data_IF_991403239697
#
_entry.id   IF_991403239697
#
_cell.length_a   1.000
_cell.length_b   1.000
_cell.length_c   1.000
_cell.angle_alpha   90.00
_cell.angle_beta   90.00
_cell.angle_gamma   90.00
#
_symmetry.space_group_name_H-M   'P 1'
#
loop_
_entity.id
_entity.type
_entity.pdbx_description
1 polymer ?
#
# COMPACT_ATOMS: atom_id res chain seq x y z
N UNK A 1 -12.85 -34.44 -13.22
CA UNK A 1 -11.63 -34.53 -12.79
C UNK A 1 -11.49 -33.85 -11.48
N UNK A 2 -11.08 -34.55 -10.42
CA UNK A 2 -11.12 -33.78 -9.05
C UNK A 2 -9.85 -33.64 -8.40
N UNK A 3 -9.60 -32.09 -8.54
CA UNK A 3 -8.14 -31.66 -7.99
C UNK A 3 -8.11 -31.53 -6.90
N UNK A 4 -7.96 -33.34 -5.82
CA UNK A 4 -8.16 -32.71 -4.60
C UNK A 4 -6.60 -32.61 -4.08
N UNK A 5 -6.31 -31.64 -3.63
CA UNK A 5 -4.56 -30.95 -3.43
C UNK A 5 -4.35 -31.77 -2.46
N UNK A 6 -4.63 -32.73 -2.22
CA UNK A 6 -3.64 -33.56 -0.84
C UNK A 6 -3.64 -35.41 -1.98
N UNK A 7 -3.63 -35.48 -3.29
CA UNK A 7 -3.68 -36.51 -3.84
C UNK A 7 -1.99 -36.47 -4.77
N UNK A 8 -1.44 -36.35 -4.06
CA UNK A 8 0.00 -36.32 -4.54
C UNK A 8 0.66 -37.59 -3.96
N UNK A 9 0.31 -38.73 -4.34
CA UNK A 9 1.02 -39.99 -4.26
C UNK A 9 2.70 -40.09 -4.71
N UNK A 10 3.04 -39.26 -3.76
CA UNK A 10 4.27 -38.87 -3.48
C UNK A 10 4.46 -40.26 -2.59
N UNK A 11 4.70 -41.18 -2.75
CA UNK A 11 5.12 -42.80 -1.78
C UNK A 11 6.32 -42.45 -1.62
N UNK A 12 6.86 -41.66 -0.85
CA UNK A 12 7.97 -41.60 -0.24
C UNK A 12 8.66 -42.53 0.33
N UNK A 13 9.26 -43.64 -0.09
CA UNK A 13 9.75 -44.85 0.29
C UNK A 13 10.88 -44.77 1.11
N UNK A 14 11.46 -43.35 1.17
CA UNK A 14 12.63 -42.98 2.24
C UNK A 14 12.04 -42.33 3.28
N UNK A 15 12.47 -42.24 4.79
CA UNK A 15 11.70 -40.96 5.93
C UNK A 15 12.55 -40.01 5.41
N UNK A 16 13.82 -39.72 4.85
CA UNK A 16 14.63 -38.68 4.11
C UNK A 16 13.54 -37.75 3.46
N UNK A 17 12.69 -38.70 2.31
CA UNK A 17 11.66 -37.60 1.58
C UNK A 17 10.68 -36.72 2.27
N UNK A 18 9.69 -37.94 2.83
CA UNK A 18 9.01 -37.28 3.80
C UNK A 18 9.17 -36.29 4.82
N UNK A 19 10.53 -36.76 5.36
CA UNK A 19 10.90 -35.11 5.92
C UNK A 19 10.86 -33.51 5.45
N UNK A 20 11.41 -34.06 3.56
CA UNK A 20 11.77 -32.86 3.09
C UNK A 20 10.20 -32.56 2.16
N UNK A 21 9.19 -33.38 2.07
CA UNK A 21 7.88 -33.31 2.27
C UNK A 21 7.73 -32.34 2.88
N UNK A 22 7.52 -32.61 3.95
CA UNK A 22 7.11 -32.20 5.38
C UNK A 22 7.28 -30.70 5.70
N UNK A 23 8.98 -30.25 5.58
CA UNK A 23 9.45 -28.95 5.39
C UNK A 23 8.99 -28.15 4.10
N UNK A 24 8.63 -28.73 3.34
CA UNK A 24 8.05 -27.72 1.80
C UNK A 24 6.59 -27.78 1.94
N UNK A 25 6.05 -28.20 2.58
CA UNK A 25 4.62 -28.14 2.84
C UNK A 25 4.52 -26.65 4.00
N UNK A 26 5.37 -26.68 4.80
CA UNK A 26 5.72 -26.04 5.78
C UNK A 26 5.94 -24.71 5.34
N UNK A 27 7.10 -24.92 4.33
CA UNK A 27 7.77 -23.63 3.70
C UNK A 27 6.55 -22.90 3.30
N UNK A 28 5.38 -23.55 2.11
CA UNK A 28 5.22 -23.16 1.43
C UNK A 28 3.92 -22.60 2.04
N UNK A 29 3.35 -22.70 2.97
CA UNK A 29 2.43 -22.46 4.01
C UNK A 29 2.77 -21.24 4.29
N UNK A 30 4.27 -20.65 5.24
CA UNK A 30 4.31 -19.35 5.68
C UNK A 30 4.49 -18.90 4.26
N UNK A 31 5.23 -19.35 2.97
CA UNK A 31 5.81 -18.31 2.37
C UNK A 31 3.95 -17.73 1.62
N UNK A 32 3.33 -18.23 1.25
CA UNK A 32 2.10 -18.04 1.10
C UNK A 32 1.73 -17.17 2.08
N UNK A 33 1.09 -17.44 3.53
CA UNK A 33 0.84 -16.65 4.69
C UNK A 33 1.10 -15.39 4.30
N UNK A 34 3.03 -14.98 4.31
CA UNK A 34 4.22 -13.95 4.46
C UNK A 34 3.28 -13.41 2.58
N UNK A 35 3.44 -13.35 1.58
CA UNK A 35 2.74 -12.94 0.47
C UNK A 35 1.66 -12.68 0.47
N UNK A 36 0.52 -12.91 1.06
CA UNK A 36 -0.80 -12.68 1.13
C UNK A 36 -0.93 -11.50 2.21
N UNK A 37 0.16 -11.31 3.19
CA UNK A 37 -0.21 -10.56 4.10
C UNK A 37 0.26 -9.16 3.55
N UNK A 38 1.24 -9.03 2.94
CA UNK A 38 2.81 -8.27 2.39
C UNK A 38 1.38 -7.65 1.46
N UNK A 39 1.11 -8.69 0.71
CA UNK A 39 -0.24 -7.67 -0.82
C UNK A 39 -1.04 -7.00 0.48
N UNK A 40 -1.62 -7.65 0.95
CA UNK A 40 -2.84 -6.84 1.93
C UNK A 40 -2.37 -5.44 2.44
N UNK A 41 -1.46 -5.60 3.41
CA UNK A 41 -0.62 -3.97 3.56
C UNK A 41 -0.68 -3.25 2.64
N UNK A 42 0.31 -3.84 1.55
CA UNK A 42 0.71 -2.93 0.27
C UNK A 42 -1.05 -2.54 -0.37
N UNK A 43 -2.20 -3.16 -0.49
CA UNK A 43 -3.27 -3.26 -1.09
C UNK A 43 -3.92 -1.49 0.29
N UNK A 44 -3.77 -1.87 1.47
CA UNK A 44 -4.44 -1.21 2.56
C UNK A 44 -3.90 0.19 2.54
N UNK A 45 -1.92 0.28 2.32
CA UNK A 45 -1.36 1.25 2.27
C UNK A 45 -2.23 1.82 0.86
N UNK A 46 -2.47 1.88 -0.09
CA UNK A 46 -2.82 1.76 -1.65
C UNK A 46 -4.25 2.77 -1.41
N UNK A 47 -5.26 2.05 -0.54
CA UNK A 47 -6.52 2.58 -0.46
C UNK A 47 -6.32 3.69 0.19
N UNK A 48 -5.70 3.77 1.54
CA UNK A 48 -5.36 5.05 2.49
C UNK A 48 -4.71 6.18 1.90
N UNK A 49 -3.98 5.81 0.90
CA UNK A 49 -3.35 7.34 -0.37
C UNK A 49 -4.52 7.78 -0.70
N UNK A 50 -5.10 6.89 -1.45
CA UNK A 50 -6.33 7.44 -2.08
C UNK A 50 -7.29 7.82 -1.69
N UNK A 51 -7.55 7.54 -0.82
CA UNK A 51 -8.44 8.05 0.49
C UNK A 51 -8.47 9.25 1.44
N UNK A 52 -7.06 9.66 1.58
CA UNK A 52 -6.27 10.53 2.00
C UNK A 52 -6.85 12.22 0.47
N UNK A 53 -6.50 12.11 -0.87
CA UNK A 53 -6.78 12.67 -1.14
C UNK A 53 -8.11 13.33 -1.89
N UNK A 54 -9.03 12.19 -1.91
CA UNK A 54 -10.48 12.33 -2.26
C UNK A 54 -11.17 13.12 -0.54
N UNK A 55 -10.57 12.81 0.65
CA UNK A 55 -11.23 13.55 2.03
C UNK A 55 -10.51 14.86 1.27
N UNK A 56 -9.46 15.27 1.38
CA UNK A 56 -8.94 16.78 1.05
C UNK A 56 -9.45 17.53 0.15
N UNK A 57 -9.82 17.08 -0.76
CA UNK A 57 -10.59 18.03 -2.08
C UNK A 57 -12.41 17.93 -1.68
N UNK A 58 -12.41 16.82 -0.92
CA UNK A 58 -14.04 17.00 0.18
C UNK A 58 -13.64 18.43 1.14
N UNK A 59 -12.76 18.32 1.81
CA UNK A 59 -12.88 19.54 2.88
C UNK A 59 -12.87 20.69 2.29
N UNK A 60 -11.85 20.75 1.14
CA UNK A 60 -11.99 22.05 0.24
C UNK A 60 -13.29 22.08 0.02
N UNK A 61 -13.93 21.55 -0.91
CA UNK A 61 -15.11 21.83 -1.93
C UNK A 61 -16.25 22.67 -0.31
N UNK A 62 -16.17 21.43 0.89
CA UNK A 62 -16.79 21.78 1.65
C UNK A 62 -16.42 23.62 2.38
N UNK A 63 -15.27 23.75 2.88
CA UNK A 63 -14.54 24.88 3.00
C UNK A 63 -14.78 26.05 1.68
N UNK A 64 -15.05 26.45 0.91
CA UNK A 64 -15.18 27.32 -0.45
C UNK A 64 -17.10 27.70 -0.59
N UNK A 65 -17.75 26.80 -0.57
CA UNK A 65 -18.71 26.91 -0.62
C UNK A 65 -19.95 27.66 1.10
N UNK A 66 -18.56 27.08 2.37
CA UNK A 66 -19.41 27.74 3.70
C UNK A 66 -18.68 29.23 3.50
N UNK A 67 -17.31 29.60 2.58
CA UNK A 67 -17.06 30.99 2.90
C UNK A 67 -17.64 31.94 1.89
N UNK A 68 -18.84 31.17 1.14
CA UNK A 68 -19.56 32.03 -0.37
C UNK A 68 -18.77 32.31 -1.35
N UNK A 69 -18.50 31.54 -1.87
CA UNK A 69 -16.95 31.80 -2.48
C UNK A 69 -17.60 31.28 -4.15
N UNK A 70 -17.66 32.08 -5.34
CA UNK A 70 -18.12 32.33 -6.28
C UNK A 70 -17.91 30.99 -6.98
N UNK A 71 -18.52 30.25 -7.99
CA UNK A 71 -18.76 29.27 -8.60
C UNK A 71 -17.10 28.89 -9.20
N UNK A 72 -17.00 30.15 -9.90
CA UNK A 72 -15.63 30.31 -10.91
C UNK A 72 -14.48 30.26 -10.21
N UNK A 73 -14.60 30.64 -9.53
CA UNK A 73 -13.17 31.22 -8.47
C UNK A 73 -13.50 29.63 -7.70
N UNK A 74 -14.16 28.87 -7.38
CA UNK A 74 -14.22 27.96 -6.73
C UNK A 74 -13.80 26.18 -7.75
N UNK A 75 -14.67 26.92 -8.63
CA UNK A 75 -14.19 25.61 -9.80
C UNK A 75 -12.53 25.57 -10.03
N UNK A 76 -12.05 26.83 -10.12
CA UNK A 76 -10.46 27.44 -10.12
C UNK A 76 -9.35 26.65 -9.18
N UNK A 77 -9.64 26.93 -7.80
CA UNK A 77 -9.30 26.62 -6.97
C UNK A 77 -9.18 25.30 -6.78
N UNK A 78 -10.24 24.49 -6.58
CA UNK A 78 -10.65 23.09 -6.48
C UNK A 78 -9.63 22.57 -7.83
N UNK A 79 -9.50 22.39 -8.79
CA UNK A 79 -8.99 22.38 -10.33
C UNK A 79 -7.44 22.30 -9.98
N UNK A 80 -6.89 23.39 -9.05
CA UNK A 80 -5.37 24.09 -8.56
C UNK A 80 -5.09 22.86 -7.91
N UNK A 81 -6.14 22.64 -6.66
CA UNK A 81 -5.62 21.86 -5.55
C UNK A 81 -5.74 19.91 -5.93
N UNK A 82 -6.27 19.95 -6.84
CA UNK A 82 -6.73 18.71 -7.42
C UNK A 82 -5.48 18.34 -8.22
N UNK A 83 -4.93 19.31 -8.85
CA UNK A 83 -3.65 19.01 -9.70
C UNK A 83 -2.26 18.85 -9.07
N UNK A 84 -2.38 19.88 -7.57
CA UNK A 84 -1.37 19.63 -6.78
C UNK A 84 -1.24 18.68 -5.80
N UNK A 85 -2.44 18.55 -5.29
CA UNK A 85 -2.55 16.90 -4.74
C UNK A 85 -2.33 15.07 -5.40
N UNK A 86 -2.43 15.76 -6.91
CA UNK A 86 -1.92 14.73 -8.01
C UNK A 86 -0.16 14.43 -8.24
N UNK A 87 0.28 15.71 -7.89
CA UNK A 87 1.51 15.84 -7.91
C UNK A 87 2.32 14.97 -6.66
N UNK A 88 3.70 14.01 -6.86
CA UNK A 88 4.33 13.74 -5.66
C UNK A 88 4.66 14.78 -5.10
N UNK A 89 3.99 14.84 -3.64
CA UNK A 89 4.87 15.72 -3.02
C UNK A 89 6.07 16.07 -2.22
N UNK A 90 6.57 17.11 -2.76
CA UNK A 90 7.37 18.01 -2.76
C UNK A 90 8.07 17.93 -1.83
N UNK A 91 8.96 16.48 -0.79
CA UNK A 91 9.68 16.83 0.12
C UNK A 91 10.52 17.76 0.49
N UNK A 92 9.82 18.30 1.76
CA UNK A 92 10.74 19.81 2.32
C UNK A 92 11.77 18.65 3.11
N UNK A 93 12.52 19.80 3.47
CA UNK A 93 13.85 18.99 4.14
C UNK A 93 13.09 18.73 5.53
N UNK A 94 12.08 19.22 6.14
CA UNK A 94 11.58 18.64 7.35
C UNK A 94 10.92 17.33 7.68
N UNK A 95 10.68 16.88 6.08
CA UNK A 95 9.91 16.01 6.24
C UNK A 95 11.11 14.43 5.80
N UNK A 96 12.18 14.86 5.90
CA UNK A 96 12.75 13.98 5.91
C UNK A 96 14.11 14.05 7.47
N UNK A 97 13.45 12.93 7.91
CA UNK A 97 14.32 12.63 9.56
C UNK A 97 15.54 12.48 9.07
N UNK A 98 15.76 11.52 7.56
CA UNK A 98 17.23 11.03 7.48
C UNK A 98 18.10 12.38 7.45
N UNK A 99 17.71 13.34 7.24
CA UNK A 99 18.79 14.64 6.68
C UNK A 99 19.04 14.64 8.51
N UNK A 100 18.48 14.49 9.34
CA UNK A 100 18.91 14.66 11.05
C UNK A 100 20.40 14.11 10.97
N UNK A 101 20.51 12.64 10.46
CA UNK A 101 21.51 11.92 10.49
C UNK A 101 22.54 12.19 9.94
N UNK A 102 22.43 13.02 9.02
CA UNK A 102 23.99 13.73 8.35
C UNK A 102 24.73 14.46 9.04
N UNK A 103 25.89 14.52 9.10
CA UNK A 103 26.66 15.22 9.94
C UNK A 103 26.63 16.68 9.40
N UNK A 104 26.87 18.06 9.64
CA UNK A 104 26.60 19.20 9.64
C UNK A 104 28.25 19.21 8.81
N UNK A 105 28.61 18.37 8.57
CA UNK A 105 30.20 19.04 7.60
C UNK A 105 30.19 18.10 6.60
N UNK A 106 29.39 18.84 5.29
CA UNK A 106 29.38 18.44 3.85
C UNK A 106 30.04 19.67 3.75
#
# INVERSE_FOLDING_TARGET
AQMTLGSMELVAYSVSERIFSICFLLFGMLFSSTVISSLSAVMVQYQMRDAKSTDEIRKLRLFLRQNGIDADMAFRVRQQADNRLRKPERLTEGDVSALECLSLSL
#
